data_IF_566369029650
#
_entry.id   IF_566369029650
#
_cell.length_a   1.000
_cell.length_b   1.000
_cell.length_c   1.000
_cell.angle_alpha   90.00
_cell.angle_beta   90.00
_cell.angle_gamma   90.00
#
_symmetry.space_group_name_H-M   'P 1'
#
loop_
_entity.id
_entity.type
_entity.pdbx_description
1 polymer ?
#
# COMPACT_ATOMS: atom_id res chain seq x y z
N UNK A 1 24.83 -13.17 -20.80
CA UNK A 1 23.45 -13.24 -19.86
C UNK A 1 23.17 -12.17 -18.73
N UNK A 2 22.69 -10.87 -19.32
CA UNK A 2 22.65 -10.44 -17.80
C UNK A 2 21.96 -10.68 -16.92
N UNK A 3 22.02 -11.47 -15.69
CA UNK A 3 21.26 -11.58 -14.77
C UNK A 3 20.45 -10.42 -14.26
N UNK A 4 19.23 -10.83 -14.56
CA UNK A 4 18.35 -10.13 -14.53
C UNK A 4 18.12 -9.77 -13.02
N UNK A 5 18.35 -8.57 -12.26
CA UNK A 5 17.34 -8.70 -10.84
C UNK A 5 16.17 -8.94 -10.38
N UNK A 6 16.09 -9.71 -9.56
CA UNK A 6 14.88 -10.45 -8.89
C UNK A 6 13.92 -9.59 -8.94
N UNK A 7 12.80 -9.18 -9.66
CA UNK A 7 11.25 -8.58 -9.36
C UNK A 7 11.19 -8.63 -7.73
N UNK A 8 10.86 -6.97 -7.27
CA UNK A 8 10.24 -7.19 -5.94
C UNK A 8 9.28 -6.30 -5.80
N UNK A 9 8.21 -6.71 -4.62
CA UNK A 9 7.19 -5.92 -4.41
C UNK A 9 6.92 -5.35 -3.50
N UNK A 10 6.79 -4.27 -3.09
CA UNK A 10 6.58 -3.69 -1.59
C UNK A 10 5.14 -3.26 -0.98
N UNK A 11 4.61 -3.89 0.07
CA UNK A 11 2.93 -3.54 0.21
C UNK A 11 2.99 -2.63 1.89
N UNK A 12 2.29 -1.84 1.64
CA UNK A 12 2.05 -0.67 3.04
C UNK A 12 1.16 -1.11 3.83
N UNK A 13 0.98 -1.68 5.15
CA UNK A 13 -0.17 -2.05 6.07
C UNK A 13 -0.45 -0.62 6.58
N UNK A 14 -1.66 0.15 6.13
CA UNK A 14 -2.36 1.42 6.76
C UNK A 14 -2.66 1.02 8.06
N UNK A 15 -2.95 -0.06 8.24
CA UNK A 15 -3.69 -0.38 9.94
C UNK A 15 -3.11 -0.71 10.51
N UNK A 16 -3.67 -0.10 12.18
CA UNK A 16 -3.11 -0.16 13.01
C UNK A 16 -2.68 -1.71 14.06
N UNK A 17 -3.85 -2.28 13.31
CA UNK A 17 -3.48 -4.08 13.73
C UNK A 17 -2.49 -4.38 11.89
N UNK A 18 -1.23 -4.94 13.18
CA UNK A 18 -0.14 -5.63 12.15
C UNK A 18 -0.65 -6.81 11.62
N UNK A 19 -1.26 -7.53 12.31
CA UNK A 19 -2.19 -8.90 11.66
C UNK A 19 -3.75 -8.83 11.55
N UNK A 20 -4.48 -7.41 11.03
CA UNK A 20 -5.51 -6.97 10.45
C UNK A 20 -5.84 -7.67 9.34
N UNK A 21 -6.86 -7.41 9.19
CA UNK A 21 -7.47 -7.65 7.67
C UNK A 21 -6.92 -6.83 6.40
N UNK A 22 -6.23 -5.50 6.88
CA UNK A 22 -5.53 -5.07 6.27
C UNK A 22 -3.90 -5.96 5.65
N UNK A 23 -3.75 -6.29 6.39
CA UNK A 23 -2.25 -6.95 6.52
C UNK A 23 -2.67 -8.24 5.78
N UNK A 24 -3.50 -8.93 6.07
CA UNK A 24 -4.10 -10.66 5.51
C UNK A 24 -4.76 -10.37 3.93
N UNK A 25 -5.46 -9.43 3.47
CA UNK A 25 -5.33 -8.83 1.91
C UNK A 25 -4.31 -9.05 1.49
N UNK A 26 -3.27 -7.68 2.14
CA UNK A 26 -1.68 -7.62 1.32
C UNK A 26 -0.82 -9.05 1.16
N UNK A 27 -1.38 -9.89 2.01
CA UNK A 27 -0.83 -11.06 2.16
C UNK A 27 -1.21 -11.92 1.25
N UNK A 28 -2.32 -12.03 0.76
CA UNK A 28 -3.19 -13.05 0.02
C UNK A 28 -2.42 -12.28 -1.56
N UNK A 29 -2.37 -11.02 -1.63
CA UNK A 29 -1.71 -10.85 -3.04
C UNK A 29 -0.15 -11.32 -3.16
N UNK A 30 0.56 -11.27 -1.75
CA UNK A 30 1.65 -11.82 -1.55
C UNK A 30 1.91 -13.30 -2.05
N UNK A 31 1.02 -14.26 -1.56
CA UNK A 31 0.94 -15.32 -1.72
C UNK A 31 1.25 -15.83 -2.96
N UNK A 32 0.52 -15.44 -3.75
CA UNK A 32 0.14 -15.48 -5.85
C UNK A 32 1.66 -15.06 -5.84
N UNK A 33 2.40 -13.51 -5.65
CA UNK A 33 3.19 -13.54 -6.09
C UNK A 33 5.10 -14.16 -5.77
N UNK A 34 4.55 -14.89 -4.72
CA UNK A 34 5.28 -15.50 -4.27
C UNK A 34 5.66 -16.86 -4.94
N UNK A 35 4.64 -16.98 -5.45
CA UNK A 35 4.36 -18.20 -6.28
C UNK A 35 4.94 -18.24 -7.81
N UNK A 36 4.57 -16.80 -8.00
CA UNK A 36 5.62 -16.82 -9.42
C UNK A 36 7.22 -16.26 -8.92
N UNK A 37 7.81 -16.36 -7.77
CA UNK A 37 8.77 -16.32 -7.71
C UNK A 37 9.55 -14.96 -7.40
N UNK A 38 8.22 -14.24 -7.05
CA UNK A 38 8.45 -12.31 -6.82
C UNK A 38 8.90 -12.12 -5.14
N UNK A 39 9.59 -11.57 -4.87
CA UNK A 39 9.92 -10.83 -3.76
C UNK A 39 9.19 -10.20 -3.13
N UNK A 40 8.96 -10.26 -1.89
CA UNK A 40 7.78 -9.52 -0.88
C UNK A 40 8.20 -8.80 0.24
N UNK A 41 8.02 -7.49 0.06
CA UNK A 41 7.92 -6.56 1.35
C UNK A 41 6.98 -5.90 2.39
N UNK A 42 6.55 -6.65 3.32
CA UNK A 42 5.84 -6.16 4.17
C UNK A 42 5.94 -4.92 5.22
N UNK A 43 5.80 -3.60 4.62
CA UNK A 43 6.05 -2.30 5.78
C UNK A 43 4.55 -2.29 6.32
N UNK A 44 4.57 -2.37 7.90
CA UNK A 44 3.94 -1.53 8.76
C UNK A 44 4.11 -0.27 9.10
N UNK A 45 2.38 0.53 8.52
CA UNK A 45 2.41 2.05 8.53
C UNK A 45 1.66 2.42 9.21
N UNK A 46 0.34 1.78 9.45
CA UNK A 46 -0.54 2.20 10.92
C UNK A 46 0.43 2.03 12.06
N UNK A 47 0.23 2.78 13.32
CA UNK A 47 0.81 2.72 14.49
C UNK A 47 2.28 3.28 14.32
N UNK A 48 2.73 3.92 13.14
CA UNK A 48 4.18 4.64 13.04
C UNK A 48 3.91 5.93 14.05
N UNK A 49 4.17 6.45 15.31
CA UNK A 49 3.72 7.59 15.80
C UNK A 49 4.55 8.55 15.84
N UNK A 50 5.79 8.53 14.68
CA UNK A 50 6.56 9.89 14.63
C UNK A 50 6.12 10.52 13.33
N UNK A 51 4.89 9.67 12.29
CA UNK A 51 4.76 10.33 10.77
C UNK A 51 3.73 11.61 11.34
N UNK A 52 3.87 12.82 10.19
CA UNK A 52 2.77 13.38 10.55
C UNK A 52 2.40 13.75 8.81
N UNK A 53 1.83 14.69 8.66
CA UNK A 53 1.45 14.84 7.15
C UNK A 53 2.60 15.83 6.36
N UNK A 54 2.47 15.88 5.14
CA UNK A 54 3.38 16.71 4.45
C UNK A 54 3.06 18.18 5.32
N UNK A 55 3.89 19.49 5.32
CA UNK A 55 3.89 20.63 5.73
C UNK A 55 4.03 21.54 4.63
N UNK A 56 4.57 21.24 3.81
CA UNK A 56 4.64 22.07 2.19
C UNK A 56 5.76 22.77 2.24
N UNK A 57 6.53 22.48 2.80
CA UNK A 57 7.99 23.56 3.31
C UNK A 57 8.92 23.42 2.20
N UNK A 58 8.78 22.41 0.83
CA UNK A 58 9.59 22.77 -0.31
C UNK A 58 11.09 22.17 -0.29
N UNK A 59 11.59 21.87 0.70
CA UNK A 59 13.14 22.12 1.15
C UNK A 59 13.41 20.09 0.20
N UNK A 60 12.36 19.22 0.02
CA UNK A 60 12.76 18.16 -0.57
C UNK A 60 13.34 18.35 -2.52
N UNK A 61 12.56 19.83 -2.70
CA UNK A 61 13.33 19.96 -4.02
C UNK A 61 14.78 20.13 -4.53
N UNK A 62 15.71 20.50 -3.75
CA UNK A 62 16.90 20.41 -3.39
C UNK A 62 17.55 19.08 -3.04
N UNK A 63 16.89 18.66 -1.68
CA UNK A 63 18.07 17.47 -1.27
C UNK A 63 17.11 16.55 -1.47
N UNK A 64 15.90 16.35 -2.24
CA UNK A 64 15.82 14.75 -2.59
C UNK A 64 15.30 13.56 -1.25
N UNK A 65 15.17 14.19 -0.18
CA UNK A 65 14.79 13.98 1.08
C UNK A 65 13.68 14.63 1.52
N UNK A 66 13.35 14.16 2.70
CA UNK A 66 12.23 14.97 3.72
C UNK A 66 12.85 15.42 4.83
N UNK A 67 13.25 16.48 4.71
CA UNK A 67 14.31 17.28 5.27
C UNK A 67 13.07 17.84 7.19
N UNK A 68 11.47 17.51 7.27
CA UNK A 68 11.35 17.75 7.92
C UNK A 68 11.03 15.97 9.21
N UNK A 69 11.39 15.38 8.35
CA UNK A 69 11.10 13.57 9.31
C UNK A 69 12.52 13.92 10.46
N UNK A 70 12.09 13.78 11.78
CA UNK A 70 12.43 13.62 12.53
C UNK A 70 13.32 12.04 12.70
N UNK A 71 14.00 11.70 14.16
CA UNK A 71 14.74 10.67 13.57
C UNK A 71 13.77 9.20 14.11
N UNK A 72 12.49 9.12 14.01
CA UNK A 72 12.07 8.18 14.00
C UNK A 72 10.57 8.29 12.73
N UNK A 73 11.03 8.87 12.39
CA UNK A 73 10.03 9.38 11.25
C UNK A 73 10.47 8.71 9.58
N UNK A 74 10.02 7.30 9.79
CA UNK A 74 10.37 5.79 8.86
C UNK A 74 9.68 6.91 7.25
N UNK A 75 9.28 8.03 7.09
CA UNK A 75 9.23 8.44 5.49
C UNK A 75 9.98 8.77 4.61
N UNK A 76 11.70 8.73 4.82
CA UNK A 76 12.77 8.41 4.07
C UNK A 76 13.02 7.21 3.87
N UNK A 77 12.87 6.40 4.70
CA UNK A 77 12.84 4.88 4.39
C UNK A 77 11.83 4.12 4.14
N UNK A 78 10.60 4.94 3.99
CA UNK A 78 9.42 4.26 3.47
C UNK A 78 9.70 4.44 1.45
N UNK A 79 10.44 5.65 1.78
CA UNK A 79 10.28 6.47 0.19
C UNK A 79 11.53 5.42 -0.46
N UNK A 80 12.46 5.36 0.14
CA UNK A 80 13.69 4.69 -0.56
C UNK A 80 12.81 3.04 -1.32
N UNK A 81 12.32 2.33 -0.25
CA UNK A 81 11.65 0.96 -0.63
C UNK A 81 10.49 1.23 -1.32
N UNK A 82 10.78 2.33 -1.75
CA UNK A 82 8.96 2.31 -2.49
C UNK A 82 9.84 2.73 -4.02
N UNK A 83 11.23 2.97 -3.84
CA UNK A 83 12.22 3.26 -5.35
C UNK A 83 12.78 2.18 -5.98
N UNK A 84 13.28 1.25 -4.99
CA UNK A 84 13.29 0.18 -4.65
C UNK A 84 12.82 -1.04 -5.39
N UNK A 85 11.43 -0.81 -5.41
CA UNK A 85 10.48 -2.13 -5.77
C UNK A 85 9.94 -2.51 -6.72
N UNK A 86 9.83 -2.62 -7.38
CA UNK A 86 8.73 -2.61 -8.87
C UNK A 86 7.25 -2.83 -9.09
N UNK A 87 6.86 -3.55 -7.75
CA UNK A 87 5.47 -3.48 -7.84
C UNK A 87 5.22 -2.50 -6.19
N UNK A 88 4.20 -1.61 -6.29
CA UNK A 88 3.38 -0.94 -4.95
C UNK A 88 2.03 -1.40 -4.58
N UNK A 89 1.77 -2.44 -3.15
CA UNK A 89 0.73 -2.08 -2.27
C UNK A 89 0.21 -1.25 -1.73
N UNK A 90 -0.54 -0.21 -1.64
CA UNK A 90 -0.93 0.63 -0.87
C UNK A 90 -2.65 -0.33 -0.04
N UNK A 91 -2.31 -0.47 1.23
CA UNK A 91 -3.39 -1.07 1.81
C UNK A 91 -3.50 -0.49 3.34
N UNK A 92 -5.16 -0.31 2.89
CA UNK A 92 -5.23 0.41 4.09
C UNK A 92 -6.91 -0.11 4.98
N UNK A 93 -7.46 0.18 5.85
CA UNK A 93 -8.79 0.30 6.48
C UNK A 93 -9.38 1.51 6.21
N UNK A 94 -10.93 1.43 5.89
CA UNK A 94 -11.98 2.38 6.17
C UNK A 94 -12.03 2.69 7.36
N UNK A 95 -11.46 3.97 7.53
CA UNK A 95 -11.98 5.02 8.85
C UNK A 95 -12.60 6.11 8.33
N UNK A 96 -14.22 6.06 8.80
CA UNK A 96 -14.63 6.88 8.23
C UNK A 96 -14.63 7.29 7.00
N UNK A 97 -14.46 6.29 6.04
CA UNK A 97 -15.19 6.78 4.59
C UNK A 97 -13.71 7.60 4.15
N UNK A 98 -12.42 6.94 4.77
CA UNK A 98 -10.99 7.35 4.25
C UNK A 98 -9.93 6.81 4.40
N UNK A 99 -8.65 6.82 3.60
CA UNK A 99 -7.34 6.01 4.25
C UNK A 99 -7.37 6.28 5.84
N UNK A 100 -6.30 5.75 6.29
CA UNK A 100 -6.08 6.44 7.51
C UNK A 100 -5.02 7.43 7.44
N UNK A 101 -4.80 8.15 8.65
CA UNK A 101 -4.00 9.12 9.15
C UNK A 101 -2.48 8.61 8.64
N UNK A 102 -1.86 8.03 8.69
CA UNK A 102 -0.63 7.41 8.72
C UNK A 102 -0.29 6.74 7.39
N UNK A 103 -1.17 6.40 6.38
CA UNK A 103 -1.27 6.08 5.12
C UNK A 103 -1.54 7.15 4.07
N UNK A 104 -2.42 8.64 4.62
CA UNK A 104 -2.09 9.55 4.04
C UNK A 104 -1.20 10.63 3.97
N UNK A 105 -0.41 10.70 5.67
CA UNK A 105 1.02 10.93 5.56
C UNK A 105 2.61 10.50 4.58
N UNK A 106 2.05 9.10 4.18
CA UNK A 106 3.13 8.00 3.69
C UNK A 106 2.72 8.92 2.11
N UNK A 107 1.22 8.96 1.65
CA UNK A 107 0.63 9.31 0.46
C UNK A 107 1.38 11.03 0.04
N UNK A 108 1.32 11.68 1.04
CA UNK A 108 1.44 13.19 0.54
C UNK A 108 3.09 13.60 0.61
N UNK A 109 3.54 12.30 1.82
CA UNK A 109 5.32 12.65 1.62
C UNK A 109 5.64 12.11 0.46
N UNK A 110 5.80 10.94 0.57
CA UNK A 110 6.08 10.22 -1.08
C UNK A 110 5.98 11.08 -2.10
N UNK A 111 4.57 10.82 -2.22
CA UNK A 111 3.90 11.73 -3.31
C UNK A 111 5.07 13.52 -3.57
N UNK A 112 4.89 14.18 -2.62
CA UNK A 112 6.02 15.48 -2.69
C UNK A 112 7.37 14.87 -3.07
N UNK A 113 7.85 14.13 -2.41
CA UNK A 113 9.30 13.72 -2.80
C UNK A 113 9.62 13.11 -4.18
N UNK A 114 8.46 12.32 -4.50
CA UNK A 114 8.79 11.48 -5.84
C UNK A 114 8.08 13.47 -7.03
N UNK A 115 7.22 14.41 -6.98
CA UNK A 115 7.39 15.19 -7.98
C UNK A 115 8.03 16.09 -7.74
N UNK A 116 8.84 16.62 -6.22
CA UNK A 116 10.12 17.23 -6.78
C UNK A 116 11.35 16.62 -7.26
N UNK A 117 11.28 15.41 -7.50
CA UNK A 117 12.55 14.56 -8.21
C UNK A 117 12.29 14.06 -9.42
N UNK A 118 11.31 14.79 -9.95
CA UNK A 118 11.08 14.87 -11.38
C UNK A 118 9.67 13.67 -11.33
N UNK A 119 9.43 13.23 -10.96
CA UNK A 119 8.88 12.00 -11.14
C UNK A 119 9.34 10.77 -11.65
N UNK A 120 10.38 10.60 -11.69
CA UNK A 120 10.88 9.33 -12.34
C UNK A 120 10.99 8.02 -11.70
N UNK A 121 10.77 8.51 -10.14
CA UNK A 121 11.18 7.28 -9.47
C UNK A 121 10.26 6.27 -9.38
N UNK A 122 8.71 6.60 -9.47
CA UNK A 122 7.80 5.78 -9.39
C UNK A 122 7.05 5.32 -10.69
N UNK A 123 7.47 6.37 -11.87
CA UNK A 123 7.00 5.58 -13.09
C UNK A 123 7.20 4.57 -13.86
N UNK A 124 6.22 4.07 -14.65
CA UNK A 124 5.58 2.80 -15.26
C UNK A 124 6.03 1.72 -14.33
N UNK A 125 6.13 1.96 -12.54
CA UNK A 125 5.73 0.68 -11.52
C UNK A 125 4.41 0.84 -11.51
N UNK A 126 4.29 -1.02 -11.14
CA UNK A 126 2.75 -1.29 -10.93
C UNK A 126 2.37 -1.23 -9.69
N UNK A 127 0.88 -0.45 -9.36
CA UNK A 127 0.44 0.13 -7.81
C UNK A 127 -0.65 -0.85 -8.17
N UNK A 128 -1.09 -1.25 -7.04
CA UNK A 128 -2.47 -2.08 -6.50
C UNK A 128 -2.96 -1.38 -5.26
N UNK A 129 -4.14 -0.96 -5.22
CA UNK A 129 -4.71 -0.19 -4.12
C UNK A 129 -5.42 -1.63 -3.09
N UNK A 130 -5.23 -1.73 -1.96
CA UNK A 130 -6.03 -2.98 -1.25
C UNK A 130 -6.70 -2.67 -0.25
N UNK A 131 -8.24 -2.64 0.04
CA UNK A 131 -8.82 -2.06 0.79
C UNK A 131 -10.01 -2.83 2.37
N UNK A 132 -9.44 -2.76 3.25
CA UNK A 132 -10.16 -3.60 4.02
C UNK A 132 -11.70 -2.78 4.82
N UNK A 133 -12.55 -3.23 4.56
CA UNK A 133 -13.94 -2.43 5.02
C UNK A 133 -14.60 -3.58 5.89
N UNK A 134 -15.04 -2.63 7.13
CA UNK A 134 -16.48 -4.08 8.26
C UNK A 134 -17.57 -3.52 6.84
N UNK A 135 -18.01 -2.54 6.34
CA UNK A 135 -19.18 -2.02 5.79
C UNK A 135 -19.14 -1.58 4.52
N UNK A 136 -19.30 0.40 4.67
CA UNK A 136 -19.12 0.78 3.08
C UNK A 136 -18.29 2.11 3.26
N UNK A 137 -17.97 2.49 2.09
CA UNK A 137 -16.95 3.54 2.68
C UNK A 137 -15.13 3.66 1.67
N UNK A 138 -15.26 1.60 0.78
CA UNK A 138 -14.29 1.53 0.38
C UNK A 138 -14.12 2.81 -0.81
N UNK A 139 -14.86 3.19 -1.42
CA UNK A 139 -15.21 3.25 -2.77
C UNK A 139 -13.99 4.86 -2.68
N UNK A 140 -14.57 5.39 -1.78
CA UNK A 140 -13.32 6.54 -1.84
C UNK A 140 -11.77 6.20 -1.22
N UNK A 141 -11.73 5.37 -0.65
CA UNK A 141 -10.34 4.91 -0.08
C UNK A 141 -9.56 4.28 -1.42
N UNK A 142 -10.46 3.23 -1.83
CA UNK A 142 -9.56 2.78 -3.10
C UNK A 142 -9.52 4.08 -4.29
N UNK A 143 -10.34 5.03 -4.23
CA UNK A 143 -10.17 5.93 -5.57
C UNK A 143 -9.03 6.80 -4.78
N UNK A 144 -8.71 7.22 -2.95
CA UNK A 144 -7.75 8.19 -2.91
C UNK A 144 -6.50 7.06 -3.32
N UNK A 145 -6.43 5.87 -3.10
CA UNK A 145 -4.98 5.17 -3.75
C UNK A 145 -4.34 5.36 -4.88
N UNK A 146 -5.74 5.29 -5.55
CA UNK A 146 -5.55 5.34 -7.24
C UNK A 146 -5.02 6.58 -7.36
N UNK A 147 -5.82 7.33 -7.11
CA UNK A 147 -5.27 9.20 -7.67
C UNK A 147 -4.15 8.95 -7.35
N UNK A 148 -3.52 8.40 -6.29
CA UNK A 148 -2.09 8.80 -6.05
C UNK A 148 -1.11 7.76 -7.10
N UNK A 149 -1.38 6.73 -7.36
CA UNK A 149 -0.83 5.62 -8.83
C UNK A 149 -0.76 6.52 -9.74
N UNK A 150 -1.95 6.98 -10.05
CA UNK A 150 -2.25 7.40 -11.39
C UNK A 150 -1.16 9.01 -11.16
N UNK A 151 -0.96 9.98 -10.68
CA UNK A 151 -0.48 11.13 -10.93
C UNK A 151 1.02 10.71 -10.64
N UNK A 152 1.56 9.77 -10.43
CA UNK A 152 2.61 8.91 -10.11
C UNK A 152 3.08 8.40 -11.36
N UNK A 153 2.98 8.60 -12.40
CA UNK A 153 2.58 7.57 -13.35
C UNK A 153 2.93 6.02 -13.45
N UNK A 154 1.92 5.90 -12.61
CA UNK A 154 2.27 3.91 -12.25
C UNK A 154 1.00 3.19 -13.09
N UNK A 155 0.97 2.36 -13.42
CA UNK A 155 0.02 1.03 -14.24
C UNK A 155 -0.86 0.73 -12.62
N UNK A 156 -1.87 0.97 -12.77
CA UNK A 156 -2.79 0.51 -11.70
C UNK A 156 -3.47 -0.83 -12.03
N UNK A 157 -3.31 -1.57 -11.17
CA UNK A 157 -3.60 -3.10 -11.18
C UNK A 157 -4.72 -3.21 -10.54
N UNK A 158 -6.09 -4.09 -11.06
CA UNK A 158 -7.59 -3.91 -11.11
C UNK A 158 -7.79 -5.23 -10.33
N UNK A 159 -8.84 -5.78 -10.32
CA UNK A 159 -9.72 -7.22 -9.73
C UNK A 159 -10.70 -7.39 -10.97
N UNK A 160 -11.26 -8.72 -10.33
CA UNK A 160 -12.67 -9.12 -11.19
C UNK A 160 -13.83 -8.16 -10.42
N UNK A 161 -13.72 -7.41 -9.58
CA UNK A 161 -14.05 -6.09 -9.00
C UNK A 161 -12.86 -5.04 -8.65
N UNK A 162 -13.32 -4.18 -7.84
CA UNK A 162 -12.79 -3.07 -7.00
C UNK A 162 -11.64 -4.03 -6.12
N UNK A 163 -10.46 -3.56 -5.74
CA UNK A 163 -9.43 -4.53 -4.97
C UNK A 163 -10.28 -4.56 -3.16
N UNK A 164 -11.32 -4.45 -2.98
CA UNK A 164 -11.70 -3.94 -1.68
C UNK A 164 -12.53 -5.78 -0.81
N UNK A 165 -11.67 -6.17 0.36
CA UNK A 165 -11.86 -6.98 0.94
C UNK A 165 -12.66 -6.65 2.44
N UNK A 166 -14.22 -6.94 2.27
CA UNK A 166 -15.42 -6.99 2.94
C UNK A 166 -14.77 -8.01 3.84
N UNK A 167 -14.73 -8.02 5.13
CA UNK A 167 -15.45 -9.05 6.32
C UNK A 167 -14.42 -10.25 6.47
N UNK A 168 -13.16 -9.61 5.83
CA UNK A 168 -12.18 -10.89 6.01
C UNK A 168 -12.06 -11.73 7.43
N UNK A 169 -11.85 -11.35 8.70
CA UNK A 169 -12.41 -12.19 9.65
C UNK A 169 -13.50 -13.70 9.54
N UNK A 170 -14.38 -13.38 9.13
CA UNK A 170 -15.58 -13.99 8.70
C UNK A 170 -15.23 -14.94 7.64
N UNK A 171 -14.46 -14.24 6.67
CA UNK A 171 -14.26 -15.38 5.28
C UNK A 171 -12.65 -16.09 5.50
N UNK A 172 -12.11 -16.09 6.45
CA UNK A 172 -11.17 -16.58 6.54
C UNK A 172 -11.08 -17.72 7.50
N UNK A 173 -12.29 -17.27 8.66
CA UNK A 173 -12.83 -18.42 9.68
C UNK A 173 -13.84 -19.83 8.37
N UNK A 174 -14.39 -19.13 7.67
CA UNK A 174 -15.37 -20.17 6.56
C UNK A 174 -14.46 -20.77 5.48
N UNK A 175 -12.93 -20.17 5.36
CA UNK A 175 -12.29 -21.10 4.41
C UNK A 175 -11.29 -21.74 5.27
N UNK A 176 -10.64 -21.58 6.43
CA UNK A 176 -10.26 -22.20 7.13
C UNK A 176 -11.33 -23.60 7.91
N UNK A 177 -12.31 -23.46 7.96
CA UNK A 177 -13.30 -24.55 8.19
C UNK A 177 -13.52 -25.46 6.96
N UNK A 178 -13.34 -27.02 7.28
CA UNK A 178 -13.37 -27.73 6.40
C UNK A 178 -14.51 -28.08 5.64
N UNK A 179 -15.65 -27.72 6.92
CA UNK A 179 -17.08 -28.05 6.20
C UNK A 179 -17.66 -26.88 4.97
N UNK A 180 -17.23 -25.92 5.27
CA UNK A 180 -17.12 -24.30 4.33
C UNK A 180 -15.91 -24.03 3.64
N UNK A 181 -15.02 -24.63 3.47
CA UNK A 181 -13.80 -24.48 2.36
C UNK A 181 -14.76 -24.43 1.14
N UNK A 182 -15.00 -25.34 0.87
CA UNK A 182 -15.47 -25.90 -0.78
C UNK A 182 -17.22 -24.68 -1.00
N UNK A 183 -17.67 -24.04 -0.03
CA UNK A 183 -18.48 -22.90 -0.43
C UNK A 183 -17.51 -21.77 -0.76
N UNK A 184 -17.77 -21.18 -1.92
CA UNK A 184 -17.37 -19.70 -2.33
C UNK A 184 -17.99 -18.77 -1.55
N UNK A 185 -17.83 -17.89 -1.23
CA UNK A 185 -18.28 -17.16 -0.73
C UNK A 185 -19.10 -16.20 -1.82
N UNK A 186 -20.18 -16.04 -1.24
CA UNK A 186 -21.08 -14.90 -2.47
C UNK A 186 -20.80 -13.83 -3.01
N UNK A 187 -20.15 -13.52 -3.84
CA UNK A 187 -19.88 -12.42 -4.71
C UNK A 187 -20.18 -10.61 -4.23
#
# INVERSE_FOLDING_TARGET
MTETKPLKVVGFNGSFKVNGNTAQLIEMVFSELRNEGIECELIQVGNAKSVSGCNGCGRCASTHRCEIAGPDDPVNTWFAKMKEADGIILGSPVYFANVSVEMKSLIDRCGMLNVTAGRNNFRHKIGAAVVAARRNGSDNVFDSINKFFLTQQMHVVGSIHWNNGKNMAYVLKKMNDPLTAHIIPPE
#
